data_IF_611838739801
#
_entry.id   IF_611838739801
#
_cell.length_a   1.000
_cell.length_b   1.000
_cell.length_c   1.000
_cell.angle_alpha   90.00
_cell.angle_beta   90.00
_cell.angle_gamma   90.00
#
_symmetry.space_group_name_H-M   'P 1'
#
loop_
_entity.id
_entity.type
_entity.pdbx_description
1 polymer ?
#
# COMPACT_ATOMS: atom_id res chain seq x y z
N UNK A 1 11.10 -4.30 -1.90
CA UNK A 1 11.88 -4.87 -3.72
C UNK A 1 10.77 -4.84 -3.96
N UNK A 2 9.82 -6.13 -3.93
CA UNK A 2 8.35 -6.88 -4.70
C UNK A 2 7.47 -5.60 -5.34
N UNK A 3 7.12 -5.04 -3.80
CA UNK A 3 5.78 -3.84 -4.23
C UNK A 3 6.57 -2.44 -5.22
N UNK A 4 7.63 -2.42 -4.76
CA UNK A 4 8.34 -1.14 -5.64
C UNK A 4 8.66 -1.82 -7.76
N UNK A 5 8.83 -2.68 -7.30
CA UNK A 5 8.71 -3.50 -8.98
C UNK A 5 7.16 -3.71 -8.92
N UNK A 6 6.34 -3.92 -8.54
CA UNK A 6 4.97 -3.96 -9.31
C UNK A 6 4.61 -2.60 -9.21
N UNK A 7 4.85 -1.06 -8.50
CA UNK A 7 4.06 0.19 -8.77
C UNK A 7 5.27 0.60 -10.11
N UNK A 8 6.64 0.23 -10.41
CA UNK A 8 7.26 0.96 -11.32
C UNK A 8 6.23 0.29 -12.43
N UNK A 9 5.78 -0.77 -12.74
CA UNK A 9 5.61 -1.82 -13.82
C UNK A 9 4.26 -1.26 -13.98
N UNK A 10 3.06 -0.80 -12.95
CA UNK A 10 1.67 -1.19 -13.20
C UNK A 10 1.02 0.28 -12.72
N UNK A 11 2.13 1.30 -12.30
CA UNK A 11 1.93 1.86 -11.66
C UNK A 11 1.76 3.50 -12.48
N UNK A 12 2.28 3.13 -13.61
CA UNK A 12 2.30 4.60 -14.37
C UNK A 12 3.47 5.43 -13.93
N UNK A 13 4.60 4.31 -13.74
CA UNK A 13 6.29 5.48 -13.19
C UNK A 13 5.89 5.76 -11.64
N UNK A 14 5.06 5.70 -10.85
CA UNK A 14 5.29 5.72 -9.29
C UNK A 14 6.19 5.13 -8.60
N UNK A 15 6.51 5.61 -7.89
CA UNK A 15 7.87 5.41 -7.15
C UNK A 15 7.68 5.66 -6.05
N UNK A 16 8.39 4.82 -4.72
CA UNK A 16 8.24 5.15 -3.09
C UNK A 16 9.41 6.60 -2.57
N UNK A 17 9.18 7.18 -1.84
CA UNK A 17 9.95 7.27 -1.19
C UNK A 17 10.72 6.69 0.21
N UNK A 18 11.37 6.33 -0.15
CA UNK A 18 12.60 5.64 0.83
C UNK A 18 12.72 5.50 2.30
N UNK A 19 12.96 7.33 2.12
CA UNK A 19 13.19 8.20 3.17
C UNK A 19 12.19 8.88 3.94
N UNK A 20 10.48 8.23 3.62
CA UNK A 20 9.30 8.04 4.51
C UNK A 20 8.55 7.26 4.64
N UNK A 21 9.20 5.76 4.40
CA UNK A 21 8.41 4.59 3.93
C UNK A 21 8.95 4.09 5.29
N UNK A 22 7.75 3.59 5.95
CA UNK A 22 7.69 2.61 7.45
C UNK A 22 7.27 1.48 7.22
N UNK A 23 8.12 0.10 8.00
CA UNK A 23 7.54 -1.27 7.98
C UNK A 23 7.06 -1.36 9.18
N UNK A 24 6.29 -2.37 9.40
CA UNK A 24 6.33 -3.13 10.65
C UNK A 24 5.39 -4.42 10.51
N UNK A 25 4.88 -5.13 11.52
CA UNK A 25 4.49 -6.10 11.55
C UNK A 25 3.01 -6.08 12.43
N UNK A 26 1.67 -6.48 11.99
CA UNK A 26 0.94 -6.02 12.42
C UNK A 26 0.41 -7.86 12.79
N UNK A 27 -0.88 -8.45 13.56
CA UNK A 27 -1.57 -9.30 13.47
C UNK A 27 -2.60 -9.24 12.21
N UNK A 28 -2.64 -10.17 11.15
CA UNK A 28 -4.12 -9.83 10.26
C UNK A 28 -4.12 -11.30 10.23
N UNK A 29 -5.53 -11.97 9.81
CA UNK A 29 -6.30 -13.39 9.95
C UNK A 29 -5.39 -14.66 10.78
N UNK A 30 -5.10 -13.77 11.88
CA UNK A 30 -4.60 -14.85 12.93
C UNK A 30 -2.98 -15.25 13.02
N UNK A 31 -2.73 -14.51 11.81
CA UNK A 31 -0.85 -14.61 11.57
C UNK A 31 -0.40 -13.28 11.39
N UNK A 32 0.78 -13.31 11.60
CA UNK A 32 2.04 -12.26 11.66
C UNK A 32 1.80 -11.28 9.95
N UNK A 33 1.39 -10.15 9.50
CA UNK A 33 1.47 -9.57 8.36
C UNK A 33 2.57 -8.81 8.17
N UNK A 34 2.73 -8.60 7.19
CA UNK A 34 3.97 -6.57 7.09
C UNK A 34 3.13 -5.69 6.64
N UNK A 35 2.98 -4.82 7.70
CA UNK A 35 2.78 -3.14 7.08
C UNK A 35 3.20 -2.68 6.51
N UNK A 36 3.37 -1.85 5.32
CA UNK A 36 3.78 -1.11 4.53
C UNK A 36 3.72 0.25 4.92
N UNK A 37 3.72 1.04 5.15
CA UNK A 37 3.26 2.43 4.82
C UNK A 37 4.29 3.43 4.37
N UNK A 38 3.99 4.38 3.35
CA UNK A 38 5.09 5.41 3.12
C UNK A 38 4.26 6.67 2.32
N UNK A 39 4.91 7.19 1.41
CA UNK A 39 4.52 7.99 0.38
C UNK A 39 5.56 7.91 -1.18
N UNK A 40 4.23 7.88 -1.78
CA UNK A 40 4.18 7.68 -3.19
C UNK A 40 4.46 9.04 -3.64
N UNK A 41 5.22 8.63 -5.01
CA UNK A 41 5.63 10.41 -5.93
C UNK A 41 5.25 9.73 -7.59
N UNK A 42 4.40 10.53 -8.44
CA UNK A 42 5.09 10.55 -10.03
C UNK A 42 5.24 11.71 -10.18
N UNK A 43 6.72 11.86 -10.93
CA UNK A 43 7.41 13.01 -11.15
C UNK A 43 6.68 13.65 -12.75
N UNK A 44 6.59 12.65 -13.64
CA UNK A 44 5.60 12.82 -14.62
C UNK A 44 4.42 13.82 -14.67
N UNK A 45 3.27 12.99 -13.42
CA UNK A 45 2.18 13.56 -13.69
C UNK A 45 2.08 14.76 -12.37
N UNK A 46 3.51 14.87 -11.85
CA UNK A 46 3.28 15.90 -10.83
C UNK A 46 2.30 15.51 -9.28
N UNK A 47 2.18 13.86 -9.09
CA UNK A 47 1.03 14.02 -8.43
C UNK A 47 1.94 12.54 -7.14
N UNK A 48 1.07 12.54 -6.22
CA UNK A 48 1.61 11.93 -4.99
C UNK A 48 1.03 11.56 -4.28
N UNK A 49 1.13 10.79 -2.97
CA UNK A 49 0.50 10.52 -1.74
C UNK A 49 0.82 9.23 -0.80
N UNK A 50 -0.04 9.45 0.28
CA UNK A 50 0.37 8.19 1.22
C UNK A 50 -0.18 6.62 0.66
N UNK A 51 0.57 5.63 1.24
CA UNK A 51 0.00 4.54 0.75
C UNK A 51 -0.14 3.37 1.78
N UNK A 52 -0.99 2.73 2.18
CA UNK A 52 -0.77 1.40 2.76
C UNK A 52 -0.88 0.07 2.12
N UNK A 53 0.48 -0.85 2.15
CA UNK A 53 0.44 -2.21 1.62
C UNK A 53 0.79 -3.49 2.97
N UNK A 54 -0.06 -4.55 2.99
CA UNK A 54 -0.22 -5.61 3.12
C UNK A 54 0.29 -6.43 2.75
N UNK A 55 1.42 -7.55 3.31
CA UNK A 55 1.80 -8.79 2.86
C UNK A 55 1.98 -9.60 3.55
N UNK A 56 1.24 -10.49 3.25
CA UNK A 56 0.59 -12.03 4.08
C UNK A 56 1.09 -13.20 3.14
N UNK A 57 1.21 -14.80 4.06
CA UNK A 57 0.97 -15.92 3.86
C UNK A 57 -0.40 -16.10 4.28
N UNK A 58 -1.19 -16.87 3.21
CA UNK A 58 -2.37 -17.31 4.13
C UNK A 58 -2.50 -18.72 3.08
N UNK A 59 -2.86 -20.05 3.79
CA UNK A 59 -3.58 -21.26 2.90
C UNK A 59 -2.27 -21.38 2.18
N UNK A 60 -1.08 -21.16 2.46
CA UNK A 60 0.21 -21.63 1.33
C UNK A 60 0.16 -20.39 0.01
N UNK A 61 -0.66 -19.51 0.33
CA UNK A 61 -0.63 -18.42 -0.57
C UNK A 61 0.01 -17.02 -0.49
N UNK A 62 0.88 -16.60 -1.22
CA UNK A 62 1.17 -15.19 -0.56
C UNK A 62 0.28 -14.04 -1.50
N UNK A 63 -0.40 -13.15 -0.55
CA UNK A 63 -1.15 -11.92 -0.96
C UNK A 63 -0.33 -10.71 -0.66
N UNK A 64 -0.73 -9.57 -1.58
CA UNK A 64 -0.16 -8.44 -1.56
C UNK A 64 -1.58 -7.92 -1.84
N UNK A 65 -1.96 -7.04 -0.76
CA UNK A 65 -2.63 -5.98 -0.66
C UNK A 65 -2.45 -4.62 -0.47
N UNK A 66 -2.56 -3.82 -1.63
CA UNK A 66 -2.59 -2.19 -1.53
C UNK A 66 -3.26 -1.51 -2.01
N UNK A 67 -3.66 -0.12 -0.84
CA UNK A 67 -4.18 0.90 -0.54
C UNK A 67 -3.65 1.75 -1.04
N UNK A 68 -4.55 2.59 -2.03
CA UNK A 68 -3.76 4.18 -2.67
C UNK A 68 -4.69 4.73 -3.16
N UNK A 69 -5.10 6.23 -2.71
CA UNK A 69 -6.05 6.85 -3.04
C UNK A 69 -5.67 8.15 -4.03
N UNK A 70 -6.08 8.25 -5.23
CA UNK A 70 -5.97 8.94 -6.08
C UNK A 70 -7.09 10.04 -5.80
N UNK A 71 -6.24 11.23 -5.66
CA UNK A 71 -7.12 12.45 -5.28
C UNK A 71 -6.81 13.81 -5.59
N UNK A 72 -6.12 14.32 -6.78
CA UNK A 72 -5.02 15.48 -6.61
C UNK A 72 -5.58 16.48 -6.22
N UNK A 73 -4.70 17.44 -5.34
CA UNK A 73 -4.97 18.45 -5.25
C UNK A 73 -6.33 18.98 -3.56
N UNK A 74 -5.86 17.42 -2.80
CA UNK A 74 -6.74 17.27 -1.99
C UNK A 74 -6.24 16.70 -1.09
N UNK A 75 -6.76 16.69 0.41
CA UNK A 75 -6.47 15.73 1.35
C UNK A 75 -6.64 14.62 1.44
N UNK A 76 -5.73 13.41 1.48
CA UNK A 76 -5.93 12.11 1.39
C UNK A 76 -5.85 11.18 2.06
N UNK A 77 -5.53 11.55 3.60
CA UNK A 77 -5.48 10.76 5.01
C UNK A 77 -6.93 10.12 5.07
N UNK A 78 -7.95 10.53 5.16
CA UNK A 78 -9.35 10.07 4.94
C UNK A 78 -9.98 9.18 4.37
N UNK A 79 -9.32 9.84 3.02
CA UNK A 79 -9.64 8.42 2.27
C UNK A 79 -8.95 6.97 2.34
N UNK A 80 -7.19 7.31 2.62
CA UNK A 80 -6.55 6.29 2.72
C UNK A 80 -6.93 5.39 4.08
N UNK A 81 -7.28 5.93 5.13
CA UNK A 81 -7.85 5.25 6.34
C UNK A 81 -9.28 4.26 6.18
N UNK A 82 -10.43 5.26 5.30
CA UNK A 82 -10.89 4.60 4.84
C UNK A 82 -11.06 2.98 4.05
N UNK A 83 -9.90 3.29 2.99
CA UNK A 83 -9.70 2.06 1.67
C UNK A 83 -8.59 1.19 3.29
N UNK A 84 -7.83 1.93 3.90
CA UNK A 84 -7.38 0.69 4.91
C UNK A 84 -8.47 -0.79 5.39
N UNK A 85 -9.32 0.18 5.96
CA UNK A 85 -10.92 -0.31 7.05
C UNK A 85 -11.12 -1.18 5.48
N UNK A 86 -11.62 -1.04 4.21
CA UNK A 86 -12.06 -2.00 3.98
C UNK A 86 -10.72 -3.15 3.18
N UNK A 87 -9.52 -2.76 3.55
CA UNK A 87 -8.12 -4.28 3.41
C UNK A 87 -8.49 -4.71 4.70
N UNK A 88 -8.58 -4.22 5.66
CA UNK A 88 -8.85 -5.03 7.06
C UNK A 88 -10.23 -6.08 7.07
N UNK A 89 -11.13 -5.67 6.10
CA UNK A 89 -12.18 -6.58 6.18
C UNK A 89 -11.93 -7.85 5.22
N UNK A 90 -10.69 -7.95 3.63
CA UNK A 90 -9.92 -8.93 3.66
C UNK A 90 -9.84 -10.41 4.02
N UNK A 91 -10.74 -11.44 3.30
CA UNK A 91 -10.76 -13.18 3.96
C UNK A 91 -10.48 -13.57 2.78
N UNK A 92 -9.36 -14.23 2.40
CA UNK A 92 -8.97 -15.04 0.80
C UNK A 92 -10.09 -16.15 0.97
N UNK A 93 -10.54 -16.52 -0.21
CA UNK A 93 -10.66 -17.85 -0.11
C UNK A 93 -9.94 -19.11 -0.99
#
# INVERSE_FOLDING_TARGET
>A
ELRAGLAARYYDGDFILDSLRESGFIEFLGDSCLRVTGIWQNRAAGIGGPFVSYALHYQGRFFLLDGLVYNPGRKKLDGLLQAEAVMRTFTPR
#
